data_IF_104809637824
#
_entry.id   IF_104809637824
#
_cell.length_a   1.000
_cell.length_b   1.000
_cell.length_c   1.000
_cell.angle_alpha   90.00
_cell.angle_beta   90.00
_cell.angle_gamma   90.00
#
_symmetry.space_group_name_H-M   'P 1'
#
loop_
_entity.id
_entity.type
_entity.pdbx_description
1 polymer ?
#
# COMPACT_ATOMS: atom_id res chain seq x y z
N UNK A 1 -14.03 26.62 -22.77
CA UNK A 1 -13.55 27.36 -21.56
C UNK A 1 -13.18 26.55 -19.98
N UNK A 2 -14.25 25.39 -19.18
CA UNK A 2 -14.23 25.16 -18.24
C UNK A 2 -13.51 23.60 -18.72
N UNK A 3 -13.89 23.10 -19.99
CA UNK A 3 -13.34 21.45 -20.50
C UNK A 3 -12.06 21.69 -20.65
N UNK A 4 -11.51 23.15 -21.39
CA UNK A 4 -10.31 23.32 -21.59
C UNK A 4 -9.11 23.74 -20.20
N UNK A 5 -10.10 24.02 -19.53
CA UNK A 5 -9.14 24.53 -18.18
C UNK A 5 -9.26 23.05 -17.08
N UNK A 6 -10.06 22.34 -16.92
CA UNK A 6 -10.49 21.47 -15.90
C UNK A 6 -10.07 19.66 -16.50
N UNK A 7 -10.28 19.82 -17.76
CA UNK A 7 -10.38 18.42 -18.35
C UNK A 7 -8.79 17.81 -18.57
N UNK A 8 -8.28 16.77 -17.91
CA UNK A 8 -7.36 15.74 -18.24
C UNK A 8 -8.06 14.75 -18.65
N UNK A 9 -6.82 13.98 -19.10
CA UNK A 9 -7.27 12.35 -19.56
C UNK A 9 -6.70 11.41 -18.15
N UNK A 10 -7.51 10.47 -18.34
CA UNK A 10 -6.89 9.25 -17.44
C UNK A 10 -6.46 7.98 -18.48
N UNK A 11 -5.97 7.35 -18.09
CA UNK A 11 -5.55 5.99 -18.73
C UNK A 11 -5.84 4.93 -18.16
N UNK A 12 -6.27 3.82 -18.22
CA UNK A 12 -7.30 2.71 -17.11
C UNK A 12 -6.17 1.44 -18.15
N UNK A 13 -5.36 0.85 -17.52
CA UNK A 13 -4.40 -0.22 -17.81
C UNK A 13 -5.12 -1.47 -17.47
N UNK A 14 -5.73 -2.23 -18.18
CA UNK A 14 -5.76 -3.34 -18.06
C UNK A 14 -4.19 -4.87 -17.96
N UNK A 15 -3.98 -5.07 -17.24
CA UNK A 15 -2.99 -6.09 -17.75
C UNK A 15 -3.24 -7.68 -17.34
N UNK A 16 -3.27 -8.90 -18.47
CA UNK A 16 -3.04 -9.94 -18.28
C UNK A 16 -1.80 -10.46 -17.23
N UNK A 17 -2.05 -11.53 -16.42
CA UNK A 17 -1.13 -11.79 -15.29
C UNK A 17 0.16 -12.80 -16.53
N UNK A 18 -0.80 -13.62 -16.74
CA UNK A 18 -0.23 -14.88 -17.81
C UNK A 18 0.76 -14.38 -19.33
N UNK A 19 0.34 -13.67 -20.02
CA UNK A 19 1.02 -13.03 -21.17
C UNK A 19 1.39 -11.34 -20.96
N UNK A 20 0.97 -10.96 -20.30
CA UNK A 20 1.47 -9.13 -20.10
C UNK A 20 0.41 -8.36 -21.54
N UNK A 21 -0.68 -9.25 -22.12
CA UNK A 21 -2.02 -8.31 -22.75
C UNK A 21 -2.15 -7.29 -22.33
N UNK A 22 -2.31 -5.96 -22.55
CA UNK A 22 -2.37 -4.81 -22.25
C UNK A 22 -4.15 -4.24 -22.57
N UNK A 23 -4.98 -4.11 -21.95
CA UNK A 23 -6.39 -3.13 -22.70
C UNK A 23 -6.03 -2.06 -21.85
N UNK A 24 -6.33 -0.81 -22.45
CA UNK A 24 -6.05 0.66 -22.36
C UNK A 24 -7.33 1.21 -22.55
N UNK A 25 -8.24 2.05 -21.93
CA UNK A 25 -8.83 2.73 -22.08
C UNK A 25 -8.58 4.08 -21.45
N UNK A 26 -9.16 5.37 -22.52
CA UNK A 26 -8.64 6.87 -22.22
C UNK A 26 -10.07 7.61 -22.01
N UNK A 27 -10.21 7.95 -20.47
CA UNK A 27 -11.03 9.23 -20.13
C UNK A 27 -11.15 10.52 -19.74
N UNK A 28 -11.85 11.14 -19.49
CA UNK A 28 -11.90 12.23 -19.70
C UNK A 28 -12.09 12.00 -18.04
N UNK A 29 -11.23 13.07 -17.00
CA UNK A 29 -11.76 13.20 -15.87
C UNK A 29 -11.63 15.07 -15.87
N UNK A 30 -12.13 15.72 -14.66
CA UNK A 30 -12.58 16.93 -14.06
C UNK A 30 -12.05 17.47 -12.54
N UNK A 31 -11.89 15.99 -11.80
CA UNK A 31 -11.58 16.38 -10.31
C UNK A 31 -10.95 14.22 -10.38
N UNK A 32 -9.87 14.45 -9.51
CA UNK A 32 -9.35 12.72 -8.87
C UNK A 32 -9.84 13.15 -7.36
N UNK A 33 -10.99 11.73 -7.32
CA UNK A 33 -10.82 11.42 -5.63
C UNK A 33 -10.12 10.49 -5.00
N UNK A 34 -9.59 11.05 -4.00
CA UNK A 34 -8.52 10.48 -3.69
C UNK A 34 -9.36 10.07 -2.25
N UNK A 35 -8.45 8.38 -2.37
CA UNK A 35 -8.63 7.86 -0.40
C UNK A 35 -7.83 8.14 0.45
N UNK A 36 -8.40 8.96 1.52
CA UNK A 36 -7.25 8.96 2.52
C UNK A 36 -7.06 7.66 3.28
N UNK A 37 -6.35 6.81 3.10
CA UNK A 37 -6.03 5.77 4.33
C UNK A 37 -5.95 6.68 6.13
N UNK A 38 -6.31 6.44 6.54
CA UNK A 38 -6.52 6.60 8.13
C UNK A 38 -5.47 5.65 8.29
N UNK A 39 -4.94 5.86 10.03
CA UNK A 39 -3.74 4.83 10.16
C UNK A 39 -4.51 3.81 10.80
N UNK A 40 -5.50 2.97 10.53
CA UNK A 40 -6.22 1.96 11.30
C UNK A 40 -5.35 0.62 10.49
N UNK A 41 -4.61 -0.12 10.81
CA UNK A 41 -4.10 -1.17 10.60
C UNK A 41 -5.25 -1.90 9.89
N UNK A 42 -4.67 -2.62 8.40
CA UNK A 42 -5.82 -3.84 8.31
C UNK A 42 -5.84 -4.77 9.39
N UNK A 43 -7.74 -5.17 9.98
CA UNK A 43 -7.75 -6.05 10.29
C UNK A 43 -7.19 -7.60 10.22
N UNK A 44 -6.31 -7.95 10.57
CA UNK A 44 -5.62 -8.89 10.20
C UNK A 44 -6.30 -10.20 10.60
N UNK A 45 -7.05 -10.86 9.91
CA UNK A 45 -8.21 -11.83 10.01
C UNK A 45 -7.92 -12.99 10.84
N UNK A 46 -7.55 -12.66 12.04
CA UNK A 46 -7.89 -13.78 13.40
C UNK A 46 -8.89 -14.48 13.39
N UNK A 47 -8.73 -15.82 12.31
CA UNK A 47 -9.78 -16.76 12.03
C UNK A 47 -9.80 -17.68 13.47
N UNK A 48 -10.81 -17.52 14.52
CA UNK A 48 -11.19 -18.21 15.63
C UNK A 48 -11.08 -19.67 15.49
N UNK A 49 -10.98 -20.30 14.27
CA UNK A 49 -10.59 -21.92 14.04
C UNK A 49 -9.31 -22.08 13.54
N UNK A 50 -8.17 -21.16 13.60
CA UNK A 50 -6.72 -21.13 13.61
C UNK A 50 -5.99 -22.22 14.56
N UNK A 51 -5.63 -23.41 13.92
CA UNK A 51 -4.97 -24.31 14.48
C UNK A 51 -3.83 -24.17 15.48
N UNK A 52 -3.81 -23.81 16.61
CA UNK A 52 -2.51 -24.19 17.67
C UNK A 52 -1.64 -24.85 17.31
N UNK A 53 -0.32 -24.51 16.53
CA UNK A 53 0.93 -25.09 16.00
C UNK A 53 1.94 -24.73 17.37
N UNK A 54 1.53 -25.59 18.25
CA UNK A 54 2.30 -26.12 19.56
C UNK A 54 3.59 -26.71 18.68
N UNK A 55 4.36 -26.03 18.54
CA UNK A 55 6.22 -25.90 18.04
C UNK A 55 6.81 -26.20 19.35
N UNK A 56 6.89 -27.71 19.77
CA UNK A 56 7.50 -28.14 20.80
C UNK A 56 9.40 -27.56 20.93
N UNK A 57 9.80 -27.34 21.82
CA UNK A 57 11.48 -26.90 21.66
C UNK A 57 12.18 -27.95 22.63
N UNK A 58 13.11 -28.89 21.46
CA UNK A 58 14.32 -29.46 22.48
C UNK A 58 15.55 -29.63 21.12
N UNK A 59 16.64 -29.04 21.47
CA UNK A 59 17.42 -29.38 22.14
C UNK A 59 17.91 -31.15 22.69
N UNK A 60 19.40 -31.62 22.76
CA UNK A 60 20.16 -30.30 22.16
C UNK A 60 21.51 -31.33 21.21
N UNK A 61 22.84 -30.58 20.87
CA UNK A 61 23.96 -31.01 21.82
C UNK A 61 24.94 -29.78 21.16
N UNK A 62 26.25 -30.26 21.69
CA UNK A 62 27.15 -29.34 21.48
C UNK A 62 28.75 -29.91 21.71
N UNK A 63 29.56 -29.27 20.76
CA UNK A 63 31.15 -29.38 20.87
C UNK A 63 31.81 -28.33 20.15
N UNK A 64 32.51 -27.69 20.77
CA UNK A 64 34.30 -26.86 20.77
C UNK A 64 34.40 -25.94 19.77
N UNK A 65 35.88 -25.58 20.03
CA UNK A 65 36.14 -24.05 19.75
C UNK A 65 37.86 -23.98 19.30
N UNK A 66 38.90 -23.26 19.18
CA UNK A 66 39.18 -21.99 19.21
C UNK A 66 39.54 -20.91 17.29
N UNK A 67 39.66 -19.52 17.93
CA UNK A 67 40.04 -18.43 16.93
C UNK A 67 42.02 -18.25 17.02
N UNK A 68 42.18 -17.57 16.02
CA UNK A 68 42.02 -16.23 16.26
C UNK A 68 42.71 -15.43 14.99
N UNK A 69 42.77 -14.46 13.92
CA UNK A 69 43.04 -12.96 14.76
C UNK A 69 43.04 -11.91 13.67
N UNK A 70 42.73 -11.11 13.90
CA UNK A 70 43.05 -9.60 14.14
C UNK A 70 43.44 -9.09 12.33
N UNK A 71 42.69 -7.70 12.05
CA UNK A 71 43.08 -6.76 12.69
C UNK A 71 42.23 -5.23 11.64
N UNK A 72 42.49 -3.99 12.29
CA UNK A 72 41.25 -3.22 12.59
C UNK A 72 41.33 -1.75 11.44
N UNK A 73 40.79 -0.72 11.41
CA UNK A 73 40.36 0.80 11.27
C UNK A 73 40.46 0.82 9.71
N UNK A 74 39.93 1.74 9.15
CA UNK A 74 39.25 3.38 9.86
C UNK A 74 38.44 3.95 8.47
N UNK A 75 38.01 5.15 8.20
CA UNK A 75 36.87 5.47 9.55
C UNK A 75 35.85 6.37 8.93
N UNK A 76 34.40 6.88 9.75
CA UNK A 76 33.67 7.92 9.26
C UNK A 76 32.68 7.42 7.80
N UNK A 77 31.36 8.35 8.07
CA UNK A 77 30.53 8.96 9.05
C UNK A 77 28.79 9.28 9.05
N UNK A 78 28.65 8.51 9.76
CA UNK A 78 27.90 10.24 10.61
C UNK A 78 26.56 10.62 10.22
N UNK A 79 25.10 10.52 10.67
CA UNK A 79 24.63 10.16 11.55
C UNK A 79 22.71 10.38 11.39
N UNK A 80 21.84 10.03 12.11
CA UNK A 80 21.41 9.87 13.63
C UNK A 80 20.32 8.96 13.18
N UNK A 81 20.47 7.72 13.87
CA UNK A 81 19.18 7.04 14.84
C UNK A 81 19.30 7.55 16.47
N UNK A 82 18.95 8.62 17.05
CA UNK A 82 19.22 8.23 18.57
C UNK A 82 18.07 7.91 19.46
N UNK A 83 18.25 6.45 19.29
CA UNK A 83 17.38 5.67 20.66
C UNK A 83 17.99 6.13 21.70
N UNK A 84 16.64 5.98 22.33
CA UNK A 84 16.96 6.96 24.47
C UNK A 84 16.39 5.95 24.67
N UNK A 85 17.14 4.93 25.71
CA UNK A 85 16.45 4.43 26.30
C UNK A 85 16.03 4.57 27.40
N UNK A 86 14.50 4.34 28.07
CA UNK A 86 14.00 4.42 29.55
C UNK A 86 13.23 3.34 30.21
N UNK A 87 13.90 3.15 31.17
CA UNK A 87 13.19 2.35 32.23
C UNK A 87 11.73 2.51 32.58
N UNK A 88 10.82 1.81 32.72
CA UNK A 88 9.53 2.30 33.13
C UNK A 88 8.43 2.37 31.92
N UNK A 89 7.74 1.63 32.26
CA UNK A 89 5.99 1.53 31.10
C UNK A 89 5.56 2.58 30.72
N UNK A 90 5.07 3.29 29.68
CA UNK A 90 4.84 3.96 28.99
C UNK A 90 3.20 3.62 28.16
N UNK A 91 2.38 3.44 28.09
CA UNK A 91 1.68 3.30 27.21
C UNK A 91 1.72 4.03 25.30
N UNK A 92 1.83 2.92 24.72
CA UNK A 92 1.81 2.86 23.21
C UNK A 92 0.68 3.98 22.51
N UNK A 93 0.71 5.19 23.30
CA UNK A 93 0.14 6.23 22.27
C UNK A 93 0.13 6.03 20.78
N UNK A 94 -1.00 6.18 20.08
CA UNK A 94 -0.62 6.03 18.46
C UNK A 94 0.00 6.75 18.05
N UNK A 95 0.95 7.19 17.63
CA UNK A 95 1.44 8.32 16.64
C UNK A 95 0.69 8.39 15.31
N UNK A 96 -0.06 8.82 14.72
CA UNK A 96 -1.49 9.09 14.31
C UNK A 96 -0.05 9.30 12.97
N UNK A 97 0.14 8.57 12.02
CA UNK A 97 0.94 8.13 10.26
C UNK A 97 -0.75 8.95 9.75
N UNK A 98 -0.32 9.68 9.20
CA UNK A 98 -0.86 10.94 8.17
C UNK A 98 -0.52 10.47 6.83
N UNK A 99 -1.26 10.09 5.91
CA UNK A 99 -0.95 9.79 4.76
C UNK A 99 -0.69 11.17 3.78
N UNK A 100 0.39 11.58 3.19
CA UNK A 100 0.71 13.10 2.50
C UNK A 100 -0.51 12.63 1.25
N UNK A 101 -0.52 13.70 0.50
CA UNK A 101 -0.94 13.88 -0.53
C UNK A 101 -0.20 13.28 -1.81
N UNK A 102 0.93 12.98 -1.69
CA UNK A 102 1.95 12.57 -2.41
C UNK A 102 1.43 11.26 -2.18
N UNK A 103 1.30 10.42 -1.09
CA UNK A 103 0.78 9.02 -1.05
C UNK A 103 -0.23 8.76 -1.47
N UNK A 104 -1.30 9.52 -1.51
CA UNK A 104 -2.91 9.51 -1.64
C UNK A 104 -2.35 9.20 -3.47
N UNK A 105 -2.11 9.84 -4.28
CA UNK A 105 -1.83 10.15 -5.52
C UNK A 105 -0.85 8.66 -6.01
N UNK A 106 -0.06 8.69 -5.34
CA UNK A 106 1.05 7.38 -5.93
C UNK A 106 -0.11 6.58 -5.37
N UNK A 107 -0.81 6.16 -4.45
CA UNK A 107 -1.85 4.72 -4.30
C UNK A 107 -2.91 5.09 -5.33
N UNK A 108 -3.19 6.12 -5.52
CA UNK A 108 -4.38 5.72 -6.95
C UNK A 108 -3.24 5.56 -8.12
N UNK A 109 -2.30 5.55 -8.45
CA UNK A 109 -1.69 5.05 -9.73
C UNK A 109 -0.70 4.02 -9.01
N UNK A 110 -0.93 2.71 -8.19
CA UNK A 110 -0.69 1.77 -7.93
C UNK A 110 -1.38 0.72 -8.35
N UNK A 111 -0.75 -0.28 -9.41
CA UNK A 111 -1.52 -1.17 -9.90
C UNK A 111 -2.31 -2.25 -9.05
N UNK A 112 -3.23 -2.39 -8.59
CA UNK A 112 -4.79 -3.20 -8.27
C UNK A 112 -4.65 -4.40 -8.91
N UNK A 113 -4.72 -5.45 -7.69
CA UNK A 113 -5.30 -6.67 -8.30
C UNK A 113 -6.79 -6.87 -8.57
N UNK A 114 -7.23 -7.37 -9.81
CA UNK A 114 -8.43 -7.57 -9.82
C UNK A 114 -8.68 -9.00 -9.46
N UNK A 115 -8.97 -8.83 -8.29
CA UNK A 115 -8.68 -10.54 -7.28
C UNK A 115 -10.36 -11.33 -8.03
N UNK A 116 -10.21 -12.71 -8.38
CA UNK A 116 -11.01 -13.68 -8.37
C UNK A 116 -12.39 -13.31 -8.96
N UNK A 117 -12.81 -12.86 -8.06
CA UNK A 117 -14.70 -12.94 -8.33
C UNK A 117 -14.71 -11.16 -9.86
N UNK A 118 -13.58 -11.12 -9.95
CA UNK A 118 -13.01 -9.90 -11.33
C UNK A 118 -12.33 -10.66 -12.74
N UNK A 119 -12.13 -11.44 -11.99
CA UNK A 119 -11.17 -12.46 -13.32
C UNK A 119 -11.71 -12.58 -14.63
N UNK A 120 -10.72 -11.88 -15.58
CA UNK A 120 -11.05 -11.61 -16.84
C UNK A 120 -10.22 -12.77 -17.69
N UNK A 121 -11.19 -13.59 -18.65
CA UNK A 121 -10.89 -14.04 -20.10
C UNK A 121 -9.96 -13.04 -20.40
N UNK A 122 -8.78 -13.54 -20.55
CA UNK A 122 -7.56 -12.80 -21.66
C UNK A 122 -8.22 -12.80 -23.08
N UNK A 123 -8.13 -11.74 -24.17
CA UNK A 123 -8.75 -11.79 -25.87
C UNK A 123 -7.31 -12.36 -26.37
N UNK A 124 -6.49 -12.19 -25.70
CA UNK A 124 -4.85 -12.67 -26.77
C UNK A 124 -4.55 -14.28 -26.11
N UNK A 125 -4.75 -14.55 -25.51
CA UNK A 125 -4.19 -16.24 -24.43
C UNK A 125 -4.99 -16.95 -24.11
N UNK A 126 -6.30 -16.59 -24.33
CA UNK A 126 -7.33 -17.13 -23.73
C UNK A 126 -7.88 -18.03 -22.04
N UNK A 127 -6.67 -17.56 -21.71
CA UNK A 127 -6.77 -17.82 -20.21
C UNK A 127 -7.65 -16.84 -19.11
N UNK A 128 -8.20 -17.44 -18.38
CA UNK A 128 -9.36 -16.61 -17.41
C UNK A 128 -8.06 -16.75 -15.78
N UNK A 129 -7.80 -15.63 -15.44
CA UNK A 129 -6.52 -15.39 -14.54
C UNK A 129 -6.85 -14.24 -13.81
N UNK A 130 -6.00 -14.24 -12.31
CA UNK A 130 -6.04 -13.10 -12.23
C UNK A 130 -5.41 -11.77 -12.96
N UNK A 131 -6.19 -10.40 -13.14
CA UNK A 131 -5.66 -9.54 -13.90
C UNK A 131 -5.59 -8.45 -13.13
N UNK A 132 -4.03 -7.41 -13.46
CA UNK A 132 -4.08 -6.31 -12.90
C UNK A 132 -4.52 -4.96 -13.70
N UNK A 133 -4.93 -4.08 -12.53
CA UNK A 133 -5.69 -2.76 -13.42
C UNK A 133 -4.77 -1.56 -12.72
N UNK A 134 -3.96 -0.29 -13.45
CA UNK A 134 -3.28 0.47 -13.15
C UNK A 134 -4.31 1.63 -13.83
N UNK A 135 -4.17 3.14 -13.31
CA UNK A 135 -4.48 4.12 -13.11
C UNK A 135 -3.07 4.83 -13.66
N UNK A 136 -3.32 5.70 -14.81
CA UNK A 136 -2.43 7.22 -14.96
C UNK A 136 -2.70 7.94 -15.81
N UNK A 137 -2.37 9.30 -14.68
CA UNK A 137 -2.88 10.65 -15.68
C UNK A 137 -1.87 10.92 -17.02
N UNK A 138 -2.89 10.82 -18.02
CA UNK A 138 -2.37 10.52 -19.60
C UNK A 138 -2.19 12.24 -19.55
N UNK A 139 -3.18 13.11 -19.52
CA UNK A 139 -2.50 14.45 -19.56
C UNK A 139 -2.88 15.35 -18.34
N UNK A 140 -2.41 15.85 -17.90
CA UNK A 140 -3.02 16.59 -16.57
C UNK A 140 -4.03 18.08 -17.59
N UNK A 141 -5.03 18.55 -15.98
CA UNK A 141 -5.42 19.67 -16.47
C UNK A 141 -4.95 21.06 -16.46
N UNK A 142 -5.10 22.17 -16.82
CA UNK A 142 -4.32 23.14 -16.57
C UNK A 142 -5.03 23.63 -15.25
N UNK A 143 -5.61 23.59 -14.58
CA UNK A 143 -6.79 23.33 -12.97
C UNK A 143 -6.64 21.85 -12.35
N UNK A 144 -6.01 21.20 -11.93
CA UNK A 144 -6.24 19.74 -11.61
C UNK A 144 -7.10 20.48 -9.78
N UNK A 145 -8.45 19.83 -10.43
CA UNK A 145 -9.28 19.62 -8.83
C UNK A 145 -9.12 18.57 -8.14
N UNK A 146 -8.69 18.19 -6.84
CA UNK A 146 -8.96 16.86 -6.02
C UNK A 146 -9.70 17.04 -4.52
N UNK A 147 -10.54 15.74 -4.78
CA UNK A 147 -11.35 15.91 -3.90
C UNK A 147 -11.19 14.58 -3.02
N UNK A 148 -10.92 14.83 -1.34
CA UNK A 148 -10.20 13.84 -0.58
C UNK A 148 -11.27 13.22 -0.16
N UNK A 149 -11.39 11.70 0.04
CA UNK A 149 -12.61 11.66 0.01
C UNK A 149 -11.94 10.80 1.38
N UNK A 150 -12.66 12.15 2.88
CA UNK A 150 -12.63 11.74 3.78
C UNK A 150 -13.53 10.69 4.81
N UNK A 151 -14.43 10.16 4.31
CA UNK A 151 -15.66 9.24 4.82
C UNK A 151 -15.48 8.16 4.80
N UNK A 152 -15.34 7.28 6.06
CA UNK A 152 -15.47 5.59 5.77
C UNK A 152 -16.81 5.46 6.44
N UNK A 153 -17.36 3.98 5.65
CA UNK A 153 -18.28 2.78 5.67
C UNK A 153 -18.30 2.52 7.59
N UNK A 154 -18.69 2.99 8.17
CA UNK A 154 -18.52 1.69 9.14
C UNK A 154 -19.63 1.06 9.63
N UNK A 155 -19.44 0.36 10.61
CA UNK A 155 -20.30 -1.36 11.30
C UNK A 155 -21.97 -0.26 11.13
N UNK A 156 -22.67 -0.45 10.65
CA UNK A 156 -24.53 -0.64 10.69
C UNK A 156 -24.74 0.59 10.47
N UNK A 157 -24.43 0.54 8.66
CA UNK A 157 -24.31 1.99 7.72
C UNK A 157 -24.02 3.43 8.81
N UNK A 158 -23.26 3.29 9.54
CA UNK A 158 -22.51 4.63 9.89
C UNK A 158 -21.68 5.48 8.67
N UNK A 159 -21.20 6.23 9.10
CA UNK A 159 -20.42 6.99 7.55
C UNK A 159 -19.48 7.77 8.99
N UNK A 160 -18.20 7.60 9.16
CA UNK A 160 -17.58 8.32 9.67
C UNK A 160 -16.17 9.22 8.98
N UNK A 161 -15.95 10.61 9.59
CA UNK A 161 -15.44 11.45 8.79
C UNK A 161 -13.80 11.25 8.92
N UNK A 162 -12.75 11.50 8.26
CA UNK A 162 -11.66 11.50 8.80
C UNK A 162 -10.94 12.80 8.98
N UNK A 163 -10.60 12.93 10.06
CA UNK A 163 -10.25 14.62 10.81
C UNK A 163 -8.94 14.96 10.64
N UNK A 164 -8.31 13.85 10.09
CA UNK A 164 -6.67 14.56 9.94
C UNK A 164 -6.08 14.19 8.82
N UNK A 165 -4.99 15.03 8.04
CA UNK A 165 -4.32 14.90 7.19
C UNK A 165 -3.07 15.46 7.98
#
# INVERSE_FOLDING_TARGET
>A
FIESLFSGMLQSDVICASCGNRSSTLERFFDISLDIESSRKPREYQDPNAPNHHRASSSEHESTTPSPTRSASQNGDHSTKAGLVVDGGIELDSEIQSSSLIDCLMKFTEPEALGDSCAITCSNCGQTEETSKQMSLKTLPSILCLHLKRFEHGIGNTSQKLESL
#
